data_IF_049803688671
#
_entry.id   IF_049803688671
#
_cell.length_a   1.000
_cell.length_b   1.000
_cell.length_c   1.000
_cell.angle_alpha   90.00
_cell.angle_beta   90.00
_cell.angle_gamma   90.00
#
_symmetry.space_group_name_H-M   'P 1'
#
loop_
_entity.id
_entity.type
_entity.pdbx_description
1 polymer ?
2 non-polymer ?
3 non-polymer ?
4 water ?
#
# COMPACT_ATOMS: atom_id res chain seq x y z
N UNK A 5 -11.95 -21.58 21.85
CA UNK A 5 -13.19 -20.80 22.08
C UNK A 5 -12.97 -19.32 22.32
N UNK A 6 -12.69 -18.95 23.58
CA UNK A 6 -12.90 -17.57 24.08
C UNK A 6 -11.71 -16.60 23.94
N UNK A 7 -11.95 -15.46 23.31
CA UNK A 7 -10.93 -14.43 23.09
C UNK A 7 -11.46 -13.06 23.53
N UNK A 8 -10.72 -12.40 24.42
CA UNK A 8 -11.05 -11.07 24.93
C UNK A 8 -10.04 -10.00 24.54
N UNK A 9 -10.50 -8.84 24.08
CA UNK A 9 -9.61 -7.75 23.64
C UNK A 9 -10.27 -6.40 23.93
N UNK A 10 -9.54 -5.54 24.61
CA UNK A 10 -9.99 -4.17 24.71
C UNK A 10 -9.33 -3.34 23.61
N UNK A 11 -10.11 -2.87 22.65
CA UNK A 11 -9.53 -2.20 21.46
C UNK A 11 -8.94 -0.85 21.80
N UNK A 12 -9.40 -0.25 22.88
CA UNK A 12 -8.81 1.00 23.38
C UNK A 12 -7.41 0.78 24.02
N UNK A 13 -7.07 -0.46 24.36
CA UNK A 13 -5.73 -0.76 24.88
C UNK A 13 -4.78 -1.28 23.81
N UNK A 14 -5.28 -1.33 22.58
CA UNK A 14 -4.52 -1.77 21.44
C UNK A 14 -4.00 -0.49 20.83
N UNK A 15 -2.68 -0.28 20.88
CA UNK A 15 -2.07 0.98 20.45
C UNK A 15 -1.32 0.85 19.13
N UNK A 16 -1.28 1.97 18.42
CA UNK A 16 -0.40 2.13 17.27
C UNK A 16 0.49 3.33 17.54
N UNK A 17 1.78 3.09 17.76
CA UNK A 17 2.66 4.17 18.22
C UNK A 17 3.93 4.29 17.40
N UNK A 18 4.73 5.29 17.76
CA UNK A 18 6.04 5.52 17.15
C UNK A 18 6.99 4.35 17.38
N UNK A 19 6.88 3.71 18.54
CA UNK A 19 7.83 2.66 18.89
C UNK A 19 7.20 1.28 18.79
N UNK A 20 6.80 0.95 17.57
CA UNK A 20 5.94 -0.21 17.32
C UNK A 20 6.65 -1.54 17.73
N UNK A 21 7.89 -1.73 17.28
CA UNK A 21 8.66 -2.98 17.58
C UNK A 21 8.83 -3.19 19.07
N UNK A 22 9.33 -2.19 19.76
CA UNK A 22 9.51 -2.29 21.21
C UNK A 22 8.17 -2.54 21.92
N UNK A 23 7.10 -1.96 21.42
CA UNK A 23 5.79 -2.14 22.03
C UNK A 23 5.11 -3.41 21.58
N UNK A 24 5.80 -4.19 20.75
CA UNK A 24 5.26 -5.44 20.25
C UNK A 24 3.91 -5.21 19.57
N UNK A 25 3.86 -4.22 18.71
CA UNK A 25 2.66 -3.94 17.95
C UNK A 25 2.57 -4.85 16.73
N UNK A 26 1.49 -5.59 16.62
CA UNK A 26 1.31 -6.49 15.49
C UNK A 26 1.03 -5.77 14.20
N UNK A 27 1.70 -6.20 13.13
CA UNK A 27 1.45 -5.62 11.79
C UNK A 27 0.98 -6.73 10.83
N UNK A 28 0.04 -6.36 9.97
CA UNK A 28 -0.47 -7.22 8.91
C UNK A 28 -0.02 -6.61 7.57
N UNK A 29 0.81 -7.37 6.82
CA UNK A 29 1.30 -6.87 5.56
C UNK A 29 0.44 -7.51 4.47
N UNK A 30 -0.24 -6.67 3.70
CA UNK A 30 -1.22 -7.15 2.72
C UNK A 30 -0.76 -6.84 1.30
N UNK A 31 -0.78 -7.86 0.45
CA UNK A 31 -0.24 -7.72 -0.89
C UNK A 31 -1.23 -8.41 -1.84
N UNK A 32 -1.95 -7.63 -2.66
CA UNK A 32 -2.58 -8.29 -3.81
C UNK A 32 -1.54 -8.66 -4.86
N UNK A 33 -1.64 -9.86 -5.43
CA UNK A 33 -0.54 -10.38 -6.22
C UNK A 33 -1.05 -11.02 -7.49
N UNK A 34 -0.76 -10.38 -8.62
CA UNK A 34 -1.00 -11.02 -9.90
C UNK A 34 0.23 -11.75 -10.41
N UNK A 35 1.43 -11.28 -10.02
CA UNK A 35 2.72 -11.86 -10.49
C UNK A 35 3.64 -11.96 -9.27
N UNK A 36 4.22 -13.14 -9.05
CA UNK A 36 5.22 -13.33 -8.01
C UNK A 36 6.59 -12.89 -8.51
N UNK A 37 7.23 -11.97 -7.78
CA UNK A 37 8.61 -11.59 -8.09
C UNK A 37 9.50 -12.00 -6.95
N UNK A 38 10.54 -12.78 -7.26
CA UNK A 38 11.45 -13.20 -6.21
C UNK A 38 12.04 -12.03 -5.41
N UNK A 39 12.34 -10.91 -6.08
CA UNK A 39 12.94 -9.80 -5.36
C UNK A 39 11.97 -9.16 -4.35
N UNK A 40 10.69 -9.11 -4.71
CA UNK A 40 9.64 -8.73 -3.74
C UNK A 40 9.72 -9.64 -2.52
N UNK A 41 9.77 -10.94 -2.78
CA UNK A 41 9.81 -11.90 -1.70
C UNK A 41 11.07 -11.76 -0.87
N UNK A 42 12.22 -11.65 -1.53
CA UNK A 42 13.46 -11.54 -0.79
C UNK A 42 13.48 -10.23 -0.01
N UNK A 43 12.98 -9.17 -0.62
CA UNK A 43 12.92 -7.89 0.09
C UNK A 43 12.05 -7.98 1.35
N UNK A 44 10.96 -8.76 1.28
CA UNK A 44 10.08 -8.94 2.41
C UNK A 44 10.81 -9.69 3.50
N UNK A 45 11.48 -10.77 3.12
CA UNK A 45 12.24 -11.55 4.09
C UNK A 45 13.35 -10.76 4.76
N UNK A 46 13.91 -9.77 4.06
CA UNK A 46 14.93 -8.93 4.67
C UNK A 46 14.37 -7.84 5.60
N UNK A 47 13.05 -7.66 5.68
CA UNK A 47 12.52 -6.74 6.72
C UNK A 47 12.98 -7.22 8.10
N UNK A 48 13.43 -6.30 8.95
CA UNK A 48 13.96 -6.70 10.26
C UNK A 48 13.03 -6.40 11.45
N UNK A 49 11.81 -5.95 11.16
CA UNK A 49 10.75 -5.94 12.16
C UNK A 49 10.54 -7.37 12.69
N UNK A 50 10.28 -7.54 14.01
CA UNK A 50 10.27 -8.92 14.49
C UNK A 50 9.19 -9.79 13.83
N UNK A 51 9.61 -10.95 13.35
CA UNK A 51 8.73 -11.88 12.62
C UNK A 51 7.51 -12.31 13.42
N UNK A 52 7.69 -12.46 14.73
CA UNK A 52 6.60 -12.93 15.56
C UNK A 52 5.48 -11.87 15.62
N UNK A 53 5.81 -10.63 15.25
CA UNK A 53 4.80 -9.53 15.11
C UNK A 53 4.20 -9.32 13.73
N UNK A 54 4.52 -10.19 12.79
CA UNK A 54 4.09 -9.98 11.41
C UNK A 54 3.13 -11.08 11.01
N UNK A 55 1.97 -10.68 10.46
CA UNK A 55 1.13 -11.58 9.70
C UNK A 55 1.16 -11.11 8.26
N UNK A 56 1.09 -12.06 7.34
CA UNK A 56 1.04 -11.79 5.90
C UNK A 56 -0.31 -12.20 5.33
N UNK A 57 -0.81 -11.41 4.38
CA UNK A 57 -2.02 -11.77 3.67
C UNK A 57 -1.78 -11.51 2.20
N UNK A 58 -2.15 -12.47 1.35
CA UNK A 58 -2.04 -12.32 -0.12
C UNK A 58 -3.38 -12.63 -0.76
N UNK A 59 -3.68 -12.01 -1.90
CA UNK A 59 -4.90 -12.38 -2.67
C UNK A 59 -4.55 -12.38 -4.15
N UNK A 60 -4.83 -13.50 -4.81
CA UNK A 60 -4.46 -13.66 -6.22
C UNK A 60 -5.72 -13.70 -7.06
N UNK A 61 -5.65 -13.21 -8.31
CA UNK A 61 -6.82 -13.31 -9.20
C UNK A 61 -7.02 -14.75 -9.70
N UNK A 62 -8.25 -15.08 -10.07
CA UNK A 62 -8.55 -16.44 -10.56
C UNK A 62 -8.30 -16.57 -12.07
N UNK A 63 -7.03 -16.46 -12.44
CA UNK A 63 -6.62 -16.46 -13.85
C UNK A 63 -5.34 -17.30 -13.96
N UNK A 64 -5.02 -17.71 -15.19
CA UNK A 64 -3.78 -18.43 -15.47
C UNK A 64 -2.60 -17.69 -14.84
N UNK A 65 -2.57 -16.37 -15.03
CA UNK A 65 -1.47 -15.57 -14.46
C UNK A 65 -1.47 -15.64 -12.91
N UNK A 66 -2.65 -15.54 -12.29
CA UNK A 66 -2.72 -15.56 -10.84
C UNK A 66 -2.33 -16.94 -10.31
N UNK A 67 -2.74 -17.98 -11.02
CA UNK A 67 -2.44 -19.31 -10.55
C UNK A 67 -0.95 -19.67 -10.63
N UNK A 68 -0.26 -19.16 -11.64
CA UNK A 68 1.21 -19.30 -11.70
C UNK A 68 1.88 -18.59 -10.52
N UNK A 69 1.43 -17.36 -10.27
CA UNK A 69 1.89 -16.60 -9.09
C UNK A 69 1.65 -17.37 -7.79
N UNK A 70 0.43 -17.89 -7.64
CA UNK A 70 0.05 -18.66 -6.47
C UNK A 70 1.01 -19.84 -6.22
N UNK A 71 1.31 -20.61 -7.27
CA UNK A 71 2.24 -21.74 -7.14
C UNK A 71 3.61 -21.28 -6.58
N UNK A 72 4.18 -20.22 -7.17
CA UNK A 72 5.50 -19.73 -6.77
C UNK A 72 5.46 -19.16 -5.36
N UNK A 73 4.38 -18.46 -5.05
CA UNK A 73 4.17 -17.93 -3.72
C UNK A 73 4.07 -19.04 -2.66
N UNK A 74 3.26 -20.06 -2.91
CA UNK A 74 3.13 -21.21 -2.01
C UNK A 74 4.49 -21.87 -1.71
N UNK A 75 5.29 -22.06 -2.76
CA UNK A 75 6.63 -22.62 -2.62
C UNK A 75 7.52 -21.75 -1.75
N UNK A 76 7.56 -20.46 -2.04
CA UNK A 76 8.30 -19.52 -1.17
C UNK A 76 7.84 -19.56 0.31
N UNK A 77 6.54 -19.50 0.57
CA UNK A 77 6.01 -19.63 1.93
C UNK A 77 6.46 -20.94 2.65
N UNK A 78 6.37 -22.06 1.93
CA UNK A 78 6.81 -23.35 2.48
C UNK A 78 8.25 -23.32 2.92
N UNK A 79 9.14 -22.76 2.10
CA UNK A 79 10.55 -22.66 2.50
C UNK A 79 10.70 -21.85 3.78
N UNK A 80 10.06 -20.68 3.85
CA UNK A 80 10.27 -19.84 5.04
C UNK A 80 9.63 -20.43 6.29
N UNK A 81 8.43 -21.01 6.15
CA UNK A 81 7.68 -21.48 7.33
C UNK A 81 8.18 -22.82 7.88
N UNK A 82 9.07 -23.47 7.14
CA UNK A 82 9.63 -24.75 7.59
C UNK A 82 11.13 -24.64 7.84
N UNK A 83 11.67 -23.41 7.74
CA UNK A 83 13.00 -23.13 8.30
C UNK A 83 12.88 -22.91 9.82
N UNK A 84 13.95 -22.42 10.44
CA UNK A 84 13.99 -22.28 11.91
C UNK A 84 12.70 -21.67 12.46
N UNK A 85 12.18 -22.30 13.51
CA UNK A 85 10.88 -21.94 14.08
C UNK A 85 10.82 -20.51 14.65
N UNK A 86 11.97 -20.04 15.16
CA UNK A 86 12.08 -18.67 15.72
C UNK A 86 11.86 -17.55 14.68
N UNK A 87 12.02 -17.88 13.40
CA UNK A 87 11.93 -16.93 12.33
C UNK A 87 10.68 -17.12 11.45
N UNK A 88 9.73 -17.97 11.86
CA UNK A 88 8.47 -18.07 11.10
C UNK A 88 7.65 -16.80 11.22
N UNK A 89 6.90 -16.46 10.16
CA UNK A 89 5.88 -15.43 10.27
C UNK A 89 4.77 -15.97 11.16
N UNK A 90 4.17 -15.08 11.93
CA UNK A 90 3.17 -15.47 12.90
C UNK A 90 2.02 -16.17 12.20
N UNK A 91 1.65 -15.68 11.02
CA UNK A 91 0.56 -16.29 10.26
C UNK A 91 0.67 -15.83 8.83
N UNK A 92 0.28 -16.69 7.89
CA UNK A 92 0.22 -16.34 6.49
C UNK A 92 -1.09 -16.81 5.91
N UNK A 93 -1.84 -15.91 5.30
CA UNK A 93 -3.13 -16.27 4.69
C UNK A 93 -3.00 -16.04 3.19
N UNK A 94 -3.34 -17.05 2.40
CA UNK A 94 -3.44 -16.85 0.96
C UNK A 94 -4.90 -17.02 0.50
N UNK A 95 -5.41 -16.04 -0.22
CA UNK A 95 -6.77 -16.04 -0.69
C UNK A 95 -6.76 -16.02 -2.21
N UNK A 96 -7.68 -16.77 -2.83
CA UNK A 96 -8.05 -16.49 -4.21
C UNK A 96 -9.33 -15.66 -4.24
N UNK A 97 -9.36 -14.73 -5.18
CA UNK A 97 -10.40 -13.69 -5.28
C UNK A 97 -11.78 -14.27 -5.45
N UNK A 98 -12.78 -13.70 -4.77
CA UNK A 98 -14.17 -14.06 -5.05
C UNK A 98 -14.58 -13.56 -6.44
N UNK A 99 -14.36 -12.28 -6.71
CA UNK A 99 -14.67 -11.76 -8.06
C UNK A 99 -13.49 -11.88 -9.02
N UNK A 112 -9.34 5.35 -23.06
CA UNK A 112 -9.60 4.49 -21.90
C UNK A 112 -8.29 4.07 -21.18
N UNK A 113 -8.12 4.37 -19.89
CA UNK A 113 -9.01 5.22 -19.06
C UNK A 113 -10.33 4.64 -18.54
N UNK A 114 -11.15 4.11 -19.43
CA UNK A 114 -12.24 3.25 -19.01
C UNK A 114 -11.71 1.90 -18.55
N UNK A 115 -10.63 1.43 -19.18
CA UNK A 115 -9.91 0.23 -18.73
C UNK A 115 -9.38 0.39 -17.31
N UNK A 116 -8.75 1.53 -17.06
CA UNK A 116 -8.23 1.86 -15.76
C UNK A 116 -9.33 1.90 -14.70
N UNK A 117 -10.46 2.52 -15.03
CA UNK A 117 -11.60 2.54 -14.13
C UNK A 117 -12.07 1.15 -13.75
N UNK A 118 -12.15 0.25 -14.72
CA UNK A 118 -12.63 -1.10 -14.46
C UNK A 118 -11.60 -1.84 -13.64
N UNK A 119 -10.33 -1.64 -13.96
CA UNK A 119 -9.27 -2.39 -13.31
C UNK A 119 -9.17 -1.97 -11.83
N UNK A 120 -9.26 -0.67 -11.60
CA UNK A 120 -9.17 -0.10 -10.26
C UNK A 120 -10.38 -0.56 -9.42
N UNK A 121 -11.57 -0.52 -10.02
CA UNK A 121 -12.77 -0.98 -9.31
C UNK A 121 -12.65 -2.47 -8.91
N UNK A 122 -12.15 -3.31 -9.82
CA UNK A 122 -11.94 -4.71 -9.49
C UNK A 122 -10.89 -4.86 -8.38
N UNK A 123 -9.83 -4.07 -8.44
CA UNK A 123 -8.81 -4.11 -7.40
C UNK A 123 -9.37 -3.73 -6.05
N UNK A 124 -10.30 -2.76 -6.04
CA UNK A 124 -10.91 -2.32 -4.78
C UNK A 124 -11.55 -3.51 -4.05
N UNK A 125 -12.30 -4.33 -4.80
CA UNK A 125 -12.94 -5.55 -4.20
C UNK A 125 -11.92 -6.53 -3.64
N UNK A 126 -10.89 -6.81 -4.44
CA UNK A 126 -9.78 -7.68 -4.00
C UNK A 126 -9.15 -7.19 -2.70
N UNK A 127 -8.86 -5.89 -2.59
CA UNK A 127 -8.26 -5.33 -1.39
C UNK A 127 -9.21 -5.46 -0.22
N UNK A 128 -10.48 -5.18 -0.44
CA UNK A 128 -11.44 -5.33 0.68
C UNK A 128 -11.54 -6.76 1.17
N UNK A 129 -11.67 -7.72 0.24
CA UNK A 129 -11.84 -9.13 0.57
C UNK A 129 -10.69 -9.58 1.41
N UNK A 130 -9.49 -9.23 0.95
CA UNK A 130 -8.29 -9.52 1.72
C UNK A 130 -8.29 -8.82 3.09
N UNK A 131 -8.49 -7.51 3.12
CA UNK A 131 -8.45 -6.76 4.38
C UNK A 131 -9.48 -7.31 5.41
N UNK A 132 -10.77 -7.33 5.04
CA UNK A 132 -11.78 -7.83 5.99
C UNK A 132 -11.42 -9.23 6.51
N UNK A 133 -10.97 -10.12 5.63
CA UNK A 133 -10.76 -11.53 6.00
C UNK A 133 -9.62 -11.69 6.98
N UNK A 134 -8.60 -10.86 6.84
CA UNK A 134 -7.36 -11.06 7.57
C UNK A 134 -7.13 -10.15 8.76
N UNK A 135 -7.65 -8.92 8.75
CA UNK A 135 -7.43 -8.06 9.91
C UNK A 135 -8.11 -8.71 11.13
N UNK A 136 -7.50 -8.57 12.31
CA UNK A 136 -8.02 -9.20 13.52
C UNK A 136 -8.11 -8.23 14.69
N UNK A 137 -8.49 -8.73 15.88
CA UNK A 137 -8.71 -7.89 17.05
C UNK A 137 -7.36 -7.50 17.72
N UNK A 138 -6.26 -8.04 17.23
CA UNK A 138 -4.94 -7.71 17.78
C UNK A 138 -4.07 -6.86 16.85
N UNK A 139 -4.56 -6.55 15.63
CA UNK A 139 -3.72 -5.92 14.61
C UNK A 139 -3.55 -4.42 14.97
N UNK A 140 -2.30 -3.91 15.06
CA UNK A 140 -2.10 -2.44 15.24
C UNK A 140 -1.91 -1.68 13.94
N UNK A 141 -1.34 -2.36 12.94
CA UNK A 141 -0.90 -1.71 11.68
C UNK A 141 -1.24 -2.61 10.51
N UNK A 142 -1.59 -2.01 9.38
CA UNK A 142 -1.77 -2.75 8.13
C UNK A 142 -0.85 -2.05 7.11
N UNK A 143 0.15 -2.77 6.63
CA UNK A 143 0.98 -2.26 5.53
C UNK A 143 0.48 -2.80 4.20
N UNK A 144 0.01 -1.90 3.34
CA UNK A 144 -0.30 -2.20 1.96
C UNK A 144 0.99 -2.12 1.16
N UNK A 145 1.43 -3.27 0.65
CA UNK A 145 2.66 -3.42 -0.08
C UNK A 145 2.34 -4.16 -1.35
N UNK A 146 2.44 -3.46 -2.47
CA UNK A 146 2.14 -4.09 -3.75
C UNK A 146 3.21 -5.14 -4.09
N UNK A 147 2.83 -6.14 -4.88
CA UNK A 147 3.71 -7.28 -5.12
C UNK A 147 4.85 -6.92 -6.06
N UNK A 148 4.78 -5.75 -6.68
CA UNK A 148 5.88 -5.33 -7.54
C UNK A 148 6.81 -4.33 -6.87
N UNK A 149 6.64 -4.12 -5.57
CA UNK A 149 7.62 -3.31 -4.82
C UNK A 149 8.76 -4.23 -4.40
N UNK A 150 9.92 -4.04 -5.03
CA UNK A 150 11.00 -5.01 -4.94
C UNK A 150 12.19 -4.56 -4.09
N UNK A 151 12.17 -3.31 -3.63
CA UNK A 151 13.25 -2.80 -2.80
C UNK A 151 12.71 -1.77 -1.81
N UNK A 152 12.93 -2.05 -0.53
CA UNK A 152 12.69 -1.08 0.54
C UNK A 152 13.86 -1.17 1.53
N UNK A 153 13.98 -0.20 2.45
CA UNK A 153 15.01 -0.44 3.48
C UNK A 153 14.62 -1.60 4.39
N UNK A 154 15.60 -2.32 4.93
CA UNK A 154 15.16 -3.42 5.79
C UNK A 154 14.39 -2.93 7.04
N UNK A 155 14.62 -1.70 7.48
CA UNK A 155 13.83 -1.13 8.58
C UNK A 155 12.54 -0.41 8.15
N UNK A 156 12.02 -0.74 6.97
CA UNK A 156 10.77 -0.14 6.46
C UNK A 156 9.69 0.10 7.51
N UNK A 157 9.38 -0.92 8.31
CA UNK A 157 8.27 -0.81 9.25
C UNK A 157 8.58 0.14 10.37
N UNK A 158 9.78 0.01 10.94
CA UNK A 158 10.17 0.92 12.02
C UNK A 158 10.22 2.36 11.46
N UNK A 159 10.84 2.54 10.31
CA UNK A 159 10.97 3.86 9.68
C UNK A 159 9.58 4.52 9.54
N UNK A 160 8.61 3.75 9.08
CA UNK A 160 7.28 4.34 8.79
C UNK A 160 6.42 4.55 10.05
N UNK A 161 6.39 3.57 10.95
CA UNK A 161 5.60 3.70 12.18
C UNK A 161 6.11 4.83 13.05
N UNK A 162 7.42 5.08 12.97
CA UNK A 162 8.03 6.20 13.68
C UNK A 162 7.23 7.47 13.53
N UNK A 163 6.73 7.72 12.32
CA UNK A 163 5.94 8.92 12.06
C UNK A 163 4.63 9.00 12.80
N UNK A 164 4.09 7.85 13.19
CA UNK A 164 2.86 7.80 14.01
C UNK A 164 1.68 8.55 13.34
N UNK A 165 1.50 8.32 12.04
CA UNK A 165 0.41 8.94 11.31
C UNK A 165 -0.69 7.90 11.07
N UNK A 166 -1.91 8.38 10.83
CA UNK A 166 -3.03 7.45 10.56
C UNK A 166 -2.81 6.70 9.25
N UNK A 167 -2.49 7.44 8.19
CA UNK A 167 -2.13 6.87 6.90
C UNK A 167 -0.83 7.54 6.42
N UNK A 168 0.10 6.74 5.90
CA UNK A 168 1.44 7.21 5.48
C UNK A 168 1.90 6.49 4.22
N UNK A 169 2.02 7.22 3.12
CA UNK A 169 2.47 6.66 1.84
C UNK A 169 3.97 6.97 1.59
N UNK A 170 4.77 5.93 1.32
CA UNK A 170 6.14 6.12 0.87
C UNK A 170 6.08 6.55 -0.59
N UNK A 171 7.11 7.25 -1.03
CA UNK A 171 7.14 7.72 -2.41
C UNK A 171 7.69 6.57 -3.26
N UNK A 172 6.99 6.22 -4.33
CA UNK A 172 7.35 5.05 -5.13
C UNK A 172 8.07 5.50 -6.40
N UNK A 173 9.36 5.13 -6.47
CA UNK A 173 10.16 5.33 -7.67
C UNK A 173 10.48 3.97 -8.34
N UNK A 174 11.30 4.01 -9.39
CA UNK A 174 11.64 2.83 -10.19
C UNK A 174 13.04 3.01 -10.68
N UNK A 175 13.90 1.96 -10.57
CA UNK A 175 15.25 2.03 -11.12
C UNK A 175 15.18 1.81 -12.63
N UNK A 176 16.14 2.38 -13.34
CA UNK A 176 16.35 2.07 -14.76
C UNK A 176 17.80 2.37 -15.10
N UNK A 177 18.23 1.94 -16.27
CA UNK A 177 19.53 2.33 -16.80
C UNK A 177 19.48 3.65 -17.60
N UNK A 178 20.27 4.65 -17.18
CA UNK A 178 20.32 5.92 -17.92
C UNK A 178 21.29 5.84 -19.10
N UNK A 179 20.75 5.84 -20.31
CA UNK A 179 21.53 5.48 -21.50
C UNK A 179 22.53 6.59 -21.86
N UNK A 180 22.05 7.84 -21.78
CA UNK A 180 22.86 9.03 -21.95
C UNK A 180 24.03 9.09 -20.97
N UNK A 181 23.77 8.86 -19.69
CA UNK A 181 24.79 8.99 -18.68
C UNK A 181 25.53 7.67 -18.47
N UNK A 182 25.11 6.61 -19.17
CA UNK A 182 25.68 5.26 -18.95
C UNK A 182 25.86 4.89 -17.44
N UNK A 183 24.76 4.93 -16.67
CA UNK A 183 24.78 4.59 -15.22
C UNK A 183 23.34 4.26 -14.75
N UNK A 184 23.22 3.36 -13.74
CA UNK A 184 21.94 3.12 -13.09
C UNK A 184 21.36 4.43 -12.60
N UNK A 185 20.04 4.53 -12.57
CA UNK A 185 19.42 5.74 -12.06
C UNK A 185 18.01 5.41 -11.54
N UNK A 186 17.24 6.45 -11.24
CA UNK A 186 15.92 6.27 -10.65
C UNK A 186 14.92 7.26 -11.30
N UNK A 187 13.66 6.87 -11.36
CA UNK A 187 12.59 7.75 -11.85
C UNK A 187 11.27 7.61 -11.05
N UNK A 188 10.44 8.68 -11.01
CA UNK A 188 9.20 8.55 -10.26
C UNK A 188 8.26 7.50 -10.87
N UNK A 189 7.49 6.79 -10.06
CA UNK A 189 6.62 5.77 -10.60
C UNK A 189 5.14 5.90 -10.23
N UNK A 190 4.82 6.15 -8.98
CA UNK A 190 3.42 6.14 -8.53
C UNK A 190 2.84 7.53 -8.39
N UNK A 191 1.87 7.83 -9.26
CA UNK A 191 1.24 9.12 -9.30
C UNK A 191 -0.15 9.12 -8.61
N UNK A 192 -0.40 8.10 -7.78
CA UNK A 192 -1.65 8.06 -7.02
C UNK A 192 -1.51 8.70 -5.64
N UNK A 193 -0.30 9.06 -5.25
CA UNK A 193 -0.08 9.88 -4.05
C UNK A 193 -0.08 11.38 -4.38
N UNK A 194 -1.14 12.09 -4.00
CA UNK A 194 -1.30 13.50 -4.39
C UNK A 194 -2.01 14.34 -3.38
N UNK A 195 -1.84 15.65 -3.48
CA UNK A 195 -2.67 16.58 -2.74
C UNK A 195 -3.75 17.09 -3.64
N UNK A 196 -4.91 17.37 -3.06
CA UNK A 196 -6.03 17.93 -3.79
C UNK A 196 -5.72 19.41 -4.13
N UNK A 197 -6.29 19.92 -5.22
CA UNK A 197 -6.18 21.34 -5.49
C UNK A 197 -7.57 21.90 -5.71
N UNK A 198 -7.65 23.23 -5.71
CA UNK A 198 -8.93 23.88 -6.02
C UNK A 198 -9.38 23.46 -7.39
N UNK A 199 -8.43 23.37 -8.33
CA UNK A 199 -8.78 23.03 -9.72
C UNK A 199 -9.38 21.62 -9.74
N UNK A 200 -8.81 20.74 -8.92
CA UNK A 200 -9.29 19.38 -8.83
C UNK A 200 -10.71 19.32 -8.28
N UNK A 201 -11.01 20.14 -7.28
CA UNK A 201 -12.35 20.14 -6.67
C UNK A 201 -13.38 20.73 -7.63
N UNK A 202 -13.00 21.82 -8.29
CA UNK A 202 -13.92 22.47 -9.24
C UNK A 202 -14.31 21.46 -10.34
N UNK A 203 -13.30 20.87 -10.96
CA UNK A 203 -13.52 19.87 -12.01
C UNK A 203 -14.42 18.72 -11.50
N UNK A 204 -14.24 18.32 -10.24
CA UNK A 204 -15.07 17.26 -9.64
C UNK A 204 -16.48 17.75 -9.29
N UNK A 205 -16.61 18.99 -8.85
CA UNK A 205 -17.94 19.57 -8.58
C UNK A 205 -18.85 19.52 -9.81
N UNK A 206 -18.27 19.70 -11.00
CA UNK A 206 -19.05 19.79 -12.24
C UNK A 206 -19.37 18.41 -12.83
N UNK A 207 -18.96 17.33 -12.15
CA UNK A 207 -19.10 15.98 -12.72
C UNK A 207 -20.31 15.25 -12.17
N UNK A 208 -20.90 14.36 -12.99
CA UNK A 208 -22.01 13.52 -12.55
C UNK A 208 -21.67 12.51 -11.46
N UNK A 209 -22.68 12.06 -10.73
CA UNK A 209 -22.55 11.33 -9.46
C UNK A 209 -21.75 10.02 -9.56
N UNK A 210 -21.75 9.43 -10.75
CA UNK A 210 -21.01 8.20 -10.98
C UNK A 210 -19.80 8.33 -11.93
N UNK A 211 -19.45 9.55 -12.34
CA UNK A 211 -18.22 9.79 -13.09
C UNK A 211 -17.03 9.60 -12.13
N UNK A 212 -16.00 8.91 -12.60
CA UNK A 212 -14.78 8.71 -11.79
C UNK A 212 -13.61 9.51 -12.37
N UNK A 213 -12.85 10.16 -11.51
CA UNK A 213 -11.54 10.73 -11.89
C UNK A 213 -10.42 9.74 -11.51
N UNK A 214 -9.67 9.29 -12.50
CA UNK A 214 -8.48 8.44 -12.28
C UNK A 214 -7.26 9.12 -12.90
N UNK A 215 -6.07 8.62 -12.55
CA UNK A 215 -4.82 9.16 -13.10
C UNK A 215 -4.92 9.20 -14.64
N UNK A 216 -4.53 10.33 -15.23
CA UNK A 216 -4.56 10.44 -16.68
C UNK A 216 -5.82 11.08 -17.23
N UNK A 217 -6.83 11.27 -16.39
CA UNK A 217 -7.98 12.09 -16.76
C UNK A 217 -7.52 13.47 -17.26
N UNK A 218 -7.87 13.81 -18.50
CA UNK A 218 -7.09 14.81 -19.27
C UNK A 218 -7.05 16.18 -18.55
N UNK A 219 -8.19 16.66 -18.09
CA UNK A 219 -8.29 18.03 -17.62
C UNK A 219 -7.61 18.26 -16.27
N UNK A 220 -7.66 17.27 -15.36
CA UNK A 220 -6.91 17.48 -14.11
C UNK A 220 -5.42 17.35 -14.35
N UNK A 221 -5.04 16.65 -15.43
CA UNK A 221 -3.63 16.37 -15.75
C UNK A 221 -2.87 16.05 -14.45
N UNK A 222 -1.92 16.91 -14.06
CA UNK A 222 -1.08 16.72 -12.88
C UNK A 222 -1.30 17.93 -11.98
N UNK A 223 -2.45 18.61 -12.21
CA UNK A 223 -2.88 19.79 -11.39
C UNK A 223 -3.12 19.51 -9.91
N UNK A 224 -3.26 18.23 -9.54
CA UNK A 224 -3.27 17.80 -8.13
C UNK A 224 -1.84 17.51 -7.81
N UNK A 225 -1.13 18.43 -7.12
CA UNK A 225 0.31 18.25 -6.86
C UNK A 225 0.70 16.77 -6.51
N UNK A 226 1.48 16.14 -7.38
CA UNK A 226 1.84 14.75 -7.25
C UNK A 226 3.02 14.63 -6.27
N UNK A 227 2.94 13.70 -5.31
CA UNK A 227 4.03 13.59 -4.32
C UNK A 227 5.33 13.18 -4.98
N UNK A 228 5.23 12.36 -6.04
CA UNK A 228 6.43 11.85 -6.68
C UNK A 228 7.44 12.98 -6.97
N UNK A 229 6.94 14.15 -7.38
CA UNK A 229 7.84 15.21 -7.82
C UNK A 229 8.34 16.11 -6.71
N UNK A 230 7.86 15.88 -5.50
CA UNK A 230 8.36 16.63 -4.34
C UNK A 230 9.60 16.01 -3.71
N UNK A 231 9.99 14.84 -4.20
CA UNK A 231 11.27 14.25 -3.84
C UNK A 231 12.38 15.31 -4.00
N UNK A 232 13.20 15.46 -2.97
CA UNK A 232 14.21 16.52 -2.95
C UNK A 232 15.52 15.81 -2.58
N UNK A 233 16.44 15.68 -3.54
CA UNK A 233 17.76 15.03 -3.29
C UNK A 233 18.51 15.66 -2.14
N UNK A 234 18.25 16.94 -1.87
CA UNK A 234 18.90 17.69 -0.80
C UNK A 234 18.14 17.68 0.53
N UNK A 235 16.99 17.02 0.56
CA UNK A 235 16.12 17.06 1.73
C UNK A 235 16.44 15.86 2.63
N UNK A 236 15.63 15.64 3.64
CA UNK A 236 15.91 14.54 4.57
C UNK A 236 14.75 13.56 4.50
N UNK A 237 15.00 12.29 4.87
CA UNK A 237 14.00 11.23 4.65
C UNK A 237 12.77 11.34 5.56
N UNK A 238 12.87 12.13 6.62
CA UNK A 238 11.76 12.23 7.59
C UNK A 238 10.75 13.29 7.19
N UNK A 239 11.03 14.03 6.12
CA UNK A 239 10.08 15.01 5.63
C UNK A 239 8.67 14.45 5.47
N UNK A 240 7.66 15.19 5.92
CA UNK A 240 6.27 14.73 5.76
C UNK A 240 5.48 15.71 4.92
N UNK A 241 4.63 15.20 4.05
CA UNK A 241 3.68 16.10 3.39
C UNK A 241 2.23 15.62 3.52
N UNK A 242 1.30 16.57 3.68
CA UNK A 242 -0.13 16.25 3.76
C UNK A 242 -0.55 15.74 2.41
N UNK A 243 -1.32 14.66 2.38
CA UNK A 243 -1.90 14.17 1.14
C UNK A 243 -3.40 14.13 1.21
N UNK A 244 -4.02 13.96 0.02
CA UNK A 244 -5.44 13.73 -0.12
C UNK A 244 -5.75 12.42 -0.87
N UNK A 245 -4.84 11.97 -1.72
CA UNK A 245 -5.00 10.71 -2.46
C UNK A 245 -3.76 9.84 -2.22
N UNK A 246 -3.93 8.53 -2.09
CA UNK A 246 -2.77 7.63 -1.94
C UNK A 246 -2.91 6.47 -2.92
N UNK A 247 -1.78 5.82 -3.23
CA UNK A 247 -1.83 4.50 -3.81
C UNK A 247 -1.66 3.40 -2.76
N UNK A 248 -1.55 2.17 -3.25
CA UNK A 248 -1.40 1.01 -2.38
C UNK A 248 -0.03 0.35 -2.51
N UNK A 249 0.92 1.08 -3.05
CA UNK A 249 2.28 0.57 -3.28
C UNK A 249 2.99 0.23 -1.98
N UNK A 250 3.02 1.18 -1.06
CA UNK A 250 3.77 0.97 0.18
C UNK A 250 3.20 2.00 1.12
N UNK A 251 2.04 1.67 1.69
CA UNK A 251 1.22 2.68 2.38
C UNK A 251 0.76 2.07 3.68
N UNK A 252 1.15 2.73 4.77
CA UNK A 252 0.99 2.21 6.11
C UNK A 252 -0.23 2.86 6.77
N UNK A 253 -1.08 2.02 7.34
CA UNK A 253 -2.40 2.43 7.88
C UNK A 253 -2.52 1.91 9.30
N UNK A 254 -2.79 2.81 10.26
CA UNK A 254 -3.17 2.35 11.61
C UNK A 254 -4.44 1.52 11.53
N UNK A 255 -4.47 0.40 12.26
CA UNK A 255 -5.59 -0.56 12.16
C UNK A 255 -6.92 0.10 12.48
N UNK A 256 -6.90 1.06 13.42
CA UNK A 256 -8.13 1.75 13.81
C UNK A 256 -8.81 2.49 12.66
N UNK A 257 -8.03 2.93 11.67
CA UNK A 257 -8.59 3.64 10.48
C UNK A 257 -9.48 2.67 9.71
N UNK A 258 -8.98 1.44 9.48
CA UNK A 258 -9.79 0.43 8.82
C UNK A 258 -10.89 -0.04 9.70
N UNK A 259 -10.63 -0.23 11.01
CA UNK A 259 -11.71 -0.75 11.89
C UNK A 259 -12.90 0.21 11.97
N UNK A 260 -12.64 1.50 11.76
CA UNK A 260 -13.68 2.54 11.79
C UNK A 260 -14.48 2.53 10.51
N UNK A 261 -13.93 1.87 9.51
CA UNK A 261 -14.68 1.54 8.34
C UNK A 261 -14.03 1.92 7.05
N UNK A 262 -12.84 2.54 7.07
CA UNK A 262 -12.31 3.10 5.83
C UNK A 262 -11.87 1.94 4.95
N UNK A 263 -12.36 1.87 3.74
CA UNK A 263 -12.08 0.70 2.89
C UNK A 263 -11.89 1.20 1.47
N UNK A 264 -11.79 0.27 0.52
CA UNK A 264 -11.49 0.66 -0.87
C UNK A 264 -12.72 0.63 -1.75
N UNK A 265 -13.29 1.82 -2.05
CA UNK A 265 -14.61 1.72 -2.63
C UNK A 265 -14.56 1.28 -4.09
N UNK A 266 -15.38 0.29 -4.42
CA UNK A 266 -15.52 -0.22 -5.78
C UNK A 266 -16.48 0.66 -6.58
N UNK A 267 -17.29 1.46 -5.88
CA UNK A 267 -18.21 2.40 -6.50
C UNK A 267 -17.64 3.83 -6.33
N UNK A 268 -18.04 4.75 -7.22
CA UNK A 268 -17.53 6.13 -7.17
C UNK A 268 -17.86 6.77 -5.83
N UNK A 269 -16.86 7.36 -5.21
CA UNK A 269 -17.00 7.90 -3.89
C UNK A 269 -16.34 9.27 -3.92
N UNK A 270 -17.14 10.35 -3.98
CA UNK A 270 -16.59 11.66 -4.31
C UNK A 270 -15.77 11.58 -5.62
N UNK A 271 -16.28 10.82 -6.60
CA UNK A 271 -15.61 10.63 -7.88
C UNK A 271 -14.28 9.94 -7.81
N UNK A 272 -14.01 9.27 -6.70
CA UNK A 272 -12.75 8.54 -6.54
C UNK A 272 -13.06 7.05 -6.34
N UNK A 273 -12.13 6.16 -6.68
CA UNK A 273 -12.36 4.74 -6.36
C UNK A 273 -11.11 4.15 -5.73
N UNK A 274 -11.24 2.95 -5.22
CA UNK A 274 -10.10 2.16 -4.77
C UNK A 274 -9.20 2.97 -3.81
N UNK A 275 -7.89 3.02 -4.05
CA UNK A 275 -6.96 3.57 -3.02
C UNK A 275 -7.16 5.07 -2.79
N UNK A 276 -7.50 5.79 -3.86
CA UNK A 276 -7.79 7.22 -3.71
C UNK A 276 -9.08 7.51 -2.94
N UNK A 277 -10.13 6.75 -3.24
CA UNK A 277 -11.37 6.84 -2.49
C UNK A 277 -11.18 6.39 -1.04
N UNK A 278 -10.30 5.42 -0.82
CA UNK A 278 -9.92 5.05 0.54
C UNK A 278 -9.41 6.26 1.35
N UNK A 279 -8.44 7.00 0.79
CA UNK A 279 -7.96 8.20 1.47
C UNK A 279 -9.11 9.18 1.76
N UNK A 280 -9.95 9.42 0.78
CA UNK A 280 -11.07 10.31 1.00
C UNK A 280 -11.99 9.77 2.12
N UNK A 281 -12.18 8.45 2.15
CA UNK A 281 -12.99 7.84 3.20
C UNK A 281 -12.37 8.04 4.58
N UNK A 282 -11.04 7.87 4.70
CA UNK A 282 -10.40 8.06 6.01
C UNK A 282 -10.51 9.51 6.49
N UNK A 283 -10.49 10.46 5.55
CA UNK A 283 -10.69 11.87 5.90
C UNK A 283 -12.12 12.14 6.40
N UNK A 284 -13.10 11.50 5.78
CA UNK A 284 -14.51 11.59 6.22
C UNK A 284 -14.62 11.01 7.61
N UNK A 285 -13.75 10.08 7.94
CA UNK A 285 -13.70 9.50 9.29
C UNK A 285 -12.74 10.25 10.19
N UNK A 286 -12.44 11.49 9.79
CA UNK A 286 -11.62 12.45 10.59
C UNK A 286 -10.17 12.08 10.83
N UNK A 287 -9.59 11.29 9.91
CA UNK A 287 -8.16 10.99 9.88
C UNK A 287 -7.44 11.90 8.89
N UNK A 288 -6.18 12.21 9.20
CA UNK A 288 -5.30 12.91 8.30
C UNK A 288 -4.35 11.96 7.57
N UNK A 289 -4.10 12.24 6.30
CA UNK A 289 -3.33 11.37 5.42
C UNK A 289 -2.01 12.07 5.09
N UNK A 290 -0.90 11.34 5.16
CA UNK A 290 0.42 11.96 4.95
C UNK A 290 1.23 11.13 3.97
N UNK A 291 2.30 11.72 3.48
CA UNK A 291 3.20 11.02 2.58
C UNK A 291 4.64 11.37 2.95
N UNK A 292 5.58 10.52 2.59
CA UNK A 292 7.04 10.78 2.73
C UNK A 292 7.68 11.00 1.35
N UNK A 293 7.77 12.29 0.90
CA UNK A 293 8.33 12.60 -0.41
C UNK A 293 9.79 12.20 -0.60
N UNK A 294 10.58 12.19 0.47
CA UNK A 294 12.01 11.86 0.36
C UNK A 294 12.35 10.46 0.86
N UNK A 295 11.33 9.65 1.14
CA UNK A 295 11.56 8.25 1.51
C UNK A 295 11.12 7.38 0.35
N UNK A 296 12.10 6.94 -0.45
CA UNK A 296 11.81 6.27 -1.70
C UNK A 296 11.88 4.76 -1.53
N UNK A 297 10.92 4.07 -2.16
CA UNK A 297 10.99 2.63 -2.33
C UNK A 297 10.75 2.36 -3.82
N UNK A 298 11.07 1.15 -4.27
CA UNK A 298 11.23 0.92 -5.70
C UNK A 298 10.32 -0.16 -6.27
N UNK A 299 9.57 0.22 -7.30
CA UNK A 299 8.80 -0.66 -8.15
C UNK A 299 9.73 -1.34 -9.14
N UNK A 300 9.49 -2.63 -9.38
CA UNK A 300 10.21 -3.39 -10.38
C UNK A 300 10.46 -2.62 -11.70
N UNK A 301 11.64 -2.87 -12.28
CA UNK A 301 12.08 -2.21 -13.51
C UNK A 301 11.22 -2.61 -14.70
N UNK A 302 11.00 -1.69 -15.63
CA UNK A 302 10.58 -2.08 -17.01
C UNK A 302 11.39 -3.25 -17.63
N UNK A 303 12.70 -3.26 -17.42
CA UNK A 303 13.63 -4.28 -18.00
C UNK A 303 13.64 -5.65 -17.25
N UNK A 304 12.82 -5.77 -16.18
CA UNK A 304 12.86 -6.89 -15.24
C UNK A 304 11.74 -7.84 -15.55
#
# INVERSE_FOLDING_TARGET
GAEGHIAHYDLNKLHSTSEAAVNKEHILILTPMQTFHQQYWDNLLQLNYPRELIELGFITPRTATGDLALKKLENAIKKVQTDKKTQRFSKITILRQNSQSFDKLMEKERHALDVQKERRAAMALARNELLFSTIGPHTSWVLWLNADIIETPPSLIQDMTKHNKAILAANIYQRFYDEEKKQPSIRPYDFNNWQESDTGLEIASQMGDDEIIVEGYAEIATYRPLMAHFYDANGVPGEEMALDGVGGGCTLVKAEVHRDGAMFPNFPFYHLIETEGFAKMAKRLNYDVFGLPNYLVYHIEEENH
#
